data_IF_369261932762
#
_entry.id   IF_369261932762
#
_cell.length_a   1.000
_cell.length_b   1.000
_cell.length_c   1.000
_cell.angle_alpha   90.00
_cell.angle_beta   90.00
_cell.angle_gamma   90.00
#
_symmetry.space_group_name_H-M   'P 1'
#
loop_
_entity.id
_entity.type
_entity.pdbx_description
1 polymer ?
#
# COMPACT_ATOMS: atom_id res chain seq x y z
N UNK A 1 -21.60 -35.58 -14.11
CA UNK A 1 -22.24 -34.10 -13.23
C UNK A 1 -21.83 -33.20 -14.43
N UNK A 2 -22.68 -31.78 -14.40
CA UNK A 2 -22.83 -30.88 -15.53
C UNK A 2 -21.88 -29.95 -15.17
N UNK A 3 -21.15 -30.09 -17.00
CA UNK A 3 -19.88 -29.42 -16.71
C UNK A 3 -19.92 -27.78 -16.77
N UNK A 4 -21.42 -27.07 -16.68
CA UNK A 4 -21.59 -25.48 -16.81
C UNK A 4 -21.24 -25.88 -15.28
N UNK A 5 -22.27 -26.61 -14.34
CA UNK A 5 -22.25 -25.97 -12.87
C UNK A 5 -20.78 -26.58 -12.10
N UNK A 6 -19.88 -27.91 -12.68
CA UNK A 6 -18.38 -27.53 -12.76
C UNK A 6 -17.56 -26.48 -12.89
N UNK A 7 -17.94 -26.06 -14.04
CA UNK A 7 -16.91 -24.44 -14.35
C UNK A 7 -17.28 -23.67 -13.56
N UNK A 8 -18.58 -23.21 -13.05
CA UNK A 8 -19.19 -22.45 -12.29
C UNK A 8 -18.33 -22.46 -10.87
N UNK A 9 -18.19 -24.05 -10.22
CA UNK A 9 -17.77 -24.08 -9.01
C UNK A 9 -16.51 -23.70 -8.79
N UNK A 10 -15.15 -23.83 -10.17
CA UNK A 10 -14.21 -23.53 -10.47
C UNK A 10 -14.47 -22.29 -10.27
N UNK A 11 -14.41 -21.86 -10.65
CA UNK A 11 -14.62 -20.16 -10.96
C UNK A 11 -14.71 -19.59 -9.60
N UNK A 12 -15.81 -20.07 -8.70
CA UNK A 12 -15.68 -19.53 -7.37
C UNK A 12 -14.49 -19.81 -6.52
N UNK A 13 -14.30 -21.06 -6.50
CA UNK A 13 -12.46 -21.46 -6.14
C UNK A 13 -11.40 -20.32 -6.34
N UNK A 14 -11.39 -19.91 -7.66
CA UNK A 14 -10.32 -19.13 -8.70
C UNK A 14 -10.77 -17.78 -8.10
N UNK A 15 -12.08 -17.44 -7.84
CA UNK A 15 -12.04 -15.74 -7.05
C UNK A 15 -12.13 -15.79 -6.27
N UNK A 16 -12.41 -16.99 -5.11
CA UNK A 16 -11.97 -16.37 -3.56
C UNK A 16 -10.43 -16.27 -2.73
N UNK A 17 -9.90 -17.38 -4.09
CA UNK A 17 -8.24 -17.17 -3.76
C UNK A 17 -7.54 -16.01 -4.44
N UNK A 18 -8.09 -15.71 -5.54
CA UNK A 18 -7.86 -14.37 -6.24
C UNK A 18 -8.02 -13.19 -5.40
N UNK A 19 -8.83 -13.00 -4.56
CA UNK A 19 -9.75 -12.37 -3.83
C UNK A 19 -9.05 -11.81 -2.45
N UNK A 20 -8.76 -13.57 -1.93
CA UNK A 20 -7.75 -13.06 -0.90
C UNK A 20 -6.04 -12.51 -0.77
N UNK A 21 -5.72 -12.57 -1.85
CA UNK A 21 -3.94 -12.65 -2.81
C UNK A 21 -4.68 -10.95 -3.00
N UNK A 22 -5.77 -10.60 -3.96
CA UNK A 22 -5.52 -9.61 -3.69
C UNK A 22 -5.73 -8.95 -3.09
N UNK A 23 -6.07 -8.76 -1.57
CA UNK A 23 -6.49 -8.18 -0.17
C UNK A 23 -5.43 -8.47 0.35
N UNK A 24 -4.36 -9.65 0.20
CA UNK A 24 -2.74 -9.44 0.82
C UNK A 24 -2.05 -8.24 0.17
N UNK A 25 -1.91 -8.29 -0.85
CA UNK A 25 -1.54 -7.07 -2.05
C UNK A 25 -1.30 -5.71 -1.21
N UNK A 26 -3.06 -5.63 -1.37
CA UNK A 26 -3.40 -4.13 -0.47
C UNK A 26 -2.94 -3.97 0.72
N UNK A 27 -2.79 -4.83 1.33
CA UNK A 27 -2.67 -4.40 3.14
C UNK A 27 -1.14 -4.13 2.84
N UNK A 28 -0.40 -5.03 2.06
CA UNK A 28 0.96 -4.64 1.68
C UNK A 28 1.38 -3.03 1.72
N UNK A 29 0.64 -2.77 0.30
CA UNK A 29 0.80 -1.28 0.19
C UNK A 29 0.31 -0.31 1.35
N UNK A 30 -0.47 -0.74 2.27
CA UNK A 30 -1.35 0.01 2.80
C UNK A 30 -0.09 -0.07 4.31
N UNK A 31 0.58 -1.03 4.55
CA UNK A 31 1.56 -0.72 5.49
C UNK A 31 2.91 -0.27 4.70
N UNK A 32 3.18 -0.31 3.42
CA UNK A 32 4.34 0.35 3.06
C UNK A 32 4.96 1.76 3.54
N UNK A 33 6.01 1.54 4.15
CA UNK A 33 6.71 2.88 4.60
C UNK A 33 6.38 3.32 6.14
N UNK A 34 5.59 2.17 6.81
CA UNK A 34 5.08 2.46 8.26
C UNK A 34 6.43 1.62 8.90
N UNK A 35 7.23 1.13 8.72
CA UNK A 35 8.58 0.77 9.44
C UNK A 35 9.50 0.57 9.12
N UNK A 36 10.49 0.77 9.56
CA UNK A 36 12.22 0.77 9.06
C UNK A 36 12.72 -0.58 8.93
N UNK A 37 12.30 -1.24 9.43
CA UNK A 37 12.95 -2.57 9.72
C UNK A 37 11.78 -3.23 8.03
N UNK A 38 10.67 -2.84 7.53
CA UNK A 38 10.15 -3.61 6.69
C UNK A 38 10.78 -2.88 5.12
N UNK A 39 11.34 -2.06 5.34
CA UNK A 39 12.47 -1.75 4.13
C UNK A 39 13.39 -2.52 3.47
N UNK A 40 13.74 -3.54 4.60
CA UNK A 40 15.29 -4.35 4.48
C UNK A 40 14.08 -5.71 3.99
N UNK A 41 12.44 -6.39 4.49
CA UNK A 41 11.90 -7.62 4.42
C UNK A 41 11.30 -7.54 2.96
N UNK A 42 10.48 -5.93 2.63
CA UNK A 42 9.70 -6.08 1.47
C UNK A 42 10.37 -6.25 0.46
N UNK A 43 11.22 -7.46 0.00
CA UNK A 43 11.97 -8.14 -1.56
C UNK A 43 10.93 -7.24 -2.55
N UNK A 44 9.55 -6.63 -2.26
CA UNK A 44 8.98 -6.02 -3.12
C UNK A 44 8.88 -4.94 -3.16
N UNK A 45 9.02 -3.90 -4.07
CA UNK A 45 8.91 -2.48 -4.22
C UNK A 45 7.33 -2.38 -4.45
N UNK A 46 6.88 -1.09 -4.03
CA UNK A 46 5.79 -0.54 -4.06
C UNK A 46 5.17 -0.33 -5.77
N UNK A 47 5.81 -0.36 -6.44
CA UNK A 47 4.87 -0.50 -7.70
C UNK A 47 4.96 -1.89 -8.12
N UNK A 48 5.91 -3.05 -7.78
CA UNK A 48 5.31 -4.38 -8.37
C UNK A 48 4.10 -4.54 -7.36
N UNK A 49 4.16 -4.03 -5.63
CA UNK A 49 2.97 -4.73 -4.87
C UNK A 49 1.68 -3.90 -5.46
N UNK A 50 1.67 -2.96 -6.40
CA UNK A 50 0.68 -2.45 -6.92
C UNK A 50 0.54 -3.35 -8.34
N UNK A 51 1.43 -3.29 -9.31
CA UNK A 51 1.24 -4.31 -10.53
C UNK A 51 0.72 -5.62 -10.04
N UNK A 52 0.72 -6.51 -9.04
CA UNK A 52 0.14 -7.46 -8.66
C UNK A 52 -1.27 -7.53 -8.07
N UNK A 53 -1.54 -6.01 -7.59
CA UNK A 53 -3.03 -5.57 -7.29
C UNK A 53 -3.75 -5.52 -8.37
N UNK A 54 -3.20 -4.64 -9.28
CA UNK A 54 -3.94 -4.92 -10.62
C UNK A 54 -4.22 -6.26 -11.29
N UNK A 55 -3.09 -7.16 -11.30
CA UNK A 55 -3.41 -7.93 -11.92
C UNK A 55 -4.68 -9.31 -11.28
N UNK A 56 -4.31 -8.99 -10.17
CA UNK A 56 -5.51 -9.62 -9.34
C UNK A 56 -6.59 -8.83 -9.19
N UNK A 57 -7.01 -7.57 -9.70
CA UNK A 57 -8.38 -6.89 -9.93
C UNK A 57 -8.78 -7.83 -11.62
N UNK A 58 -7.74 -7.49 -12.67
CA UNK A 58 -7.83 -8.21 -13.99
C UNK A 58 -8.29 -9.30 -13.89
N UNK A 59 -7.74 -10.75 -13.05
CA UNK A 59 -8.12 -11.61 -13.18
C UNK A 59 -9.44 -11.84 -12.28
N UNK A 60 -10.06 -11.26 -11.40
CA UNK A 60 -11.63 -11.05 -10.42
C UNK A 60 -12.22 -10.84 -11.98
N UNK A 61 -12.46 -9.58 -12.29
CA UNK A 61 -13.18 -9.01 -13.30
C UNK A 61 -13.30 -10.02 -14.51
N UNK A 62 -12.12 -11.02 -15.10
CA UNK A 62 -12.14 -12.31 -15.99
C UNK A 62 -13.49 -13.16 -15.46
N UNK A 63 -12.80 -13.38 -13.92
CA UNK A 63 -13.95 -14.24 -13.47
C UNK A 63 -15.57 -14.10 -13.68
N UNK A 64 -15.95 -12.25 -13.14
CA UNK A 64 -17.00 -12.26 -13.29
C UNK A 64 -17.58 -12.10 -14.63
N UNK A 65 -16.77 -11.96 -15.65
CA UNK A 65 -17.43 -11.67 -17.18
C UNK A 65 -17.26 -13.67 -17.13
N UNK A 66 -17.07 -14.31 -16.79
CA UNK A 66 -16.90 -16.13 -16.96
C UNK A 66 -18.22 -16.55 -16.33
N UNK A 67 -18.07 -16.19 -14.71
CA UNK A 67 -19.92 -16.50 -14.24
C UNK A 67 -21.03 -15.77 -15.05
N UNK A 68 -20.74 -14.34 -15.48
CA UNK A 68 -21.71 -13.85 -16.40
C UNK A 68 -22.36 -14.79 -17.68
N UNK A 69 -21.42 -15.44 -18.56
CA UNK A 69 -21.25 -15.93 -19.57
C UNK A 69 -21.98 -17.38 -19.56
N UNK A 70 -21.69 -17.68 -17.91
CA UNK A 70 -22.08 -19.47 -17.56
C UNK A 70 -23.59 -19.05 -16.95
N UNK A 71 -23.80 -18.22 -16.35
CA UNK A 71 -25.11 -18.00 -15.60
C UNK A 71 -26.45 -18.38 -16.51
N UNK A 72 -26.80 -17.75 -17.40
CA UNK A 72 -27.73 -18.17 -18.71
C UNK A 72 -27.49 -19.86 -18.47
N UNK A 73 -26.29 -20.37 -18.84
CA UNK A 73 -25.97 -21.75 -19.47
C UNK A 73 -26.95 -23.14 -18.43
N UNK A 74 -26.71 -21.97 -16.97
CA UNK A 74 -27.15 -23.24 -15.84
C UNK A 74 -28.45 -23.97 -16.36
N UNK A 75 -28.47 -25.26 -15.67
CA UNK A 75 -30.06 -25.91 -16.15
C UNK A 75 -31.15 -25.75 -14.99
N UNK A 76 -31.14 -24.82 -13.97
CA UNK A 76 -32.12 -24.80 -13.20
C UNK A 76 -32.62 -22.99 -13.17
N UNK A 77 -33.54 -22.26 -13.19
CA UNK A 77 -33.73 -21.24 -13.19
C UNK A 77 -33.46 -20.82 -11.44
N UNK A 78 -33.82 -21.39 -10.72
CA UNK A 78 -32.93 -21.21 -9.19
C UNK A 78 -31.36 -21.16 -9.05
N UNK A 79 -30.91 -21.80 -10.47
CA UNK A 79 -29.28 -21.99 -10.28
C UNK A 79 -28.47 -20.33 -10.99
N UNK A 80 -29.55 -20.00 -12.00
CA UNK A 80 -29.47 -18.88 -12.85
C UNK A 80 -29.17 -17.79 -12.20
N UNK A 81 -30.55 -17.90 -10.93
CA UNK A 81 -30.68 -16.53 -10.19
C UNK A 81 -30.05 -16.84 -8.70
N UNK A 82 -29.30 -17.51 -8.24
CA UNK A 82 -28.10 -17.55 -7.27
C UNK A 82 -27.06 -17.06 -7.97
N UNK A 83 -26.71 -17.84 -9.59
CA UNK A 83 -25.49 -17.01 -9.97
C UNK A 83 -25.55 -15.63 -10.83
N UNK A 84 -26.73 -14.92 -10.49
CA UNK A 84 -27.04 -13.78 -10.81
C UNK A 84 -26.76 -12.85 -9.82
N UNK A 85 -27.42 -13.16 -8.38
CA UNK A 85 -26.68 -12.78 -7.31
C UNK A 85 -25.68 -12.59 -6.71
N UNK A 86 -24.80 -13.46 -7.15
CA UNK A 86 -23.52 -13.69 -7.23
C UNK A 86 -22.68 -12.95 -7.63
N UNK A 87 -23.49 -12.68 -8.74
CA UNK A 87 -22.47 -11.99 -9.85
C UNK A 87 -22.31 -10.60 -9.29
N UNK A 88 -24.33 -9.85 -8.80
CA UNK A 88 -24.12 -8.60 -8.50
C UNK A 88 -22.90 -8.73 -6.56
N UNK A 89 -22.71 -9.33 -6.56
CA UNK A 89 -21.99 -9.57 -4.63
C UNK A 89 -20.58 -9.58 -5.42
N UNK A 90 -19.93 -9.92 -6.20
CA UNK A 90 -18.71 -9.68 -7.12
C UNK A 90 -18.53 -8.51 -7.57
N UNK A 91 -19.35 -7.89 -8.34
CA UNK A 91 -19.50 -6.67 -8.42
C UNK A 91 -19.18 -5.54 -7.80
N UNK A 92 -19.64 -5.60 -6.35
CA UNK A 92 -19.74 -4.82 -5.19
C UNK A 92 -18.00 -4.81 -4.60
N UNK A 93 -17.46 -6.59 -4.22
CA UNK A 93 -16.56 -6.97 -4.02
C UNK A 93 -15.52 -5.62 -4.75
N UNK A 94 -15.35 -6.04 -6.08
CA UNK A 94 -14.43 -5.42 -7.15
C UNK A 94 -14.36 -4.23 -7.18
N UNK A 95 -15.47 -3.27 -6.89
CA UNK A 95 -15.90 -1.98 -6.72
C UNK A 95 -15.18 -1.59 -5.61
N UNK A 96 -15.52 -2.31 -4.12
CA UNK A 96 -14.51 -2.44 -2.72
C UNK A 96 -13.15 -2.29 -3.19
N UNK A 97 -12.94 -3.15 -3.54
CA UNK A 97 -11.43 -4.06 -3.75
C UNK A 97 -10.45 -2.72 -4.42
N UNK A 98 -10.99 -1.60 -5.50
CA UNK A 98 -10.63 -0.80 -6.21
C UNK A 98 -10.60 0.48 -5.47
N UNK A 99 -11.53 0.61 -4.36
CA UNK A 99 -11.46 1.71 -3.46
C UNK A 99 -10.26 1.85 -2.76
N UNK A 100 -10.38 0.63 -1.91
CA UNK A 100 -9.42 0.08 -0.82
C UNK A 100 -8.11 0.21 -1.48
N UNK A 101 -7.70 -0.38 -2.73
CA UNK A 101 -6.34 -0.23 -3.89
C UNK A 101 -5.94 1.69 -3.66
N UNK A 102 -6.86 2.18 -4.30
CA UNK A 102 -6.22 3.61 -4.04
C UNK A 102 -5.66 4.71 -2.58
N UNK A 103 -6.95 4.03 -1.59
CA UNK A 103 -6.91 4.41 -0.11
C UNK A 103 -5.57 3.66 0.21
N UNK A 104 -4.95 2.67 0.27
CA UNK A 104 -3.95 1.81 0.34
C UNK A 104 -2.65 2.84 -0.28
N UNK A 105 -3.18 3.12 -1.71
CA UNK A 105 -2.09 3.80 -2.12
C UNK A 105 -1.40 5.54 -1.77
N UNK A 106 -2.83 6.34 -1.01
CA UNK A 106 -2.75 7.41 -0.69
C UNK A 106 -1.25 7.62 0.82
N UNK A 107 -2.43 5.92 1.68
CA UNK A 107 -1.77 5.91 2.66
C UNK A 107 -0.05 5.49 2.67
N UNK A 108 0.41 4.55 1.64
CA UNK A 108 1.36 4.39 1.36
C UNK A 108 2.65 5.92 0.92
N UNK A 109 1.88 6.83 0.19
CA UNK A 109 2.32 7.98 -0.05
C UNK A 109 2.63 8.76 0.85
N UNK A 110 1.36 8.95 1.98
CA UNK A 110 1.64 9.89 3.29
C UNK A 110 2.53 9.34 4.19
N UNK A 111 2.96 8.09 4.29
CA UNK A 111 3.64 7.48 4.82
C UNK A 111 5.04 7.41 4.48
N UNK A 112 5.36 7.60 3.51
CA UNK A 112 7.44 7.67 2.51
C UNK A 112 7.20 9.35 3.12
N UNK A 113 6.21 10.35 2.86
CA UNK A 113 6.43 11.37 3.37
C UNK A 113 6.79 11.75 4.88
N UNK A 114 6.10 11.33 5.53
CA UNK A 114 6.28 10.83 6.92
C UNK A 114 8.11 10.30 7.72
N UNK A 115 8.20 9.27 6.36
CA UNK A 115 9.34 8.66 7.08
C UNK A 115 10.67 9.57 6.44
N UNK A 116 10.49 10.32 5.24
CA UNK A 116 11.49 10.96 4.59
C UNK A 116 11.44 12.51 5.56
N UNK A 117 10.17 12.77 6.19
CA UNK A 117 10.26 14.12 6.53
C UNK A 117 11.74 13.53 8.75
N UNK A 118 11.26 12.56 8.92
CA UNK A 118 11.83 12.00 9.90
C UNK A 118 13.62 11.67 10.01
N UNK A 119 13.48 11.47 8.80
CA UNK A 119 14.96 11.18 8.21
C UNK A 119 15.94 12.66 8.24
N UNK A 120 14.99 13.44 7.29
CA UNK A 120 15.43 15.13 7.74
C UNK A 120 15.81 15.89 8.80
N UNK A 121 14.88 15.62 9.67
CA UNK A 121 14.75 16.34 10.88
C UNK A 121 16.13 15.78 11.87
N UNK A 122 16.26 13.75 11.66
CA UNK A 122 17.25 13.28 12.07
C UNK A 122 18.78 13.95 11.57
N UNK A 123 18.78 13.99 10.49
CA UNK A 123 19.98 14.90 9.76
C UNK A 123 20.40 16.38 10.56
N UNK A 124 19.57 17.01 10.58
CA UNK A 124 19.53 18.52 10.82
C UNK A 124 19.79 18.29 12.33
N UNK A 125 19.31 17.58 13.19
CA UNK A 125 19.57 17.50 14.16
C UNK A 125 21.30 17.10 14.56
N UNK A 126 21.40 16.09 14.09
CA UNK A 126 22.86 15.55 13.86
C UNK A 126 23.93 16.71 13.27
N UNK A 127 23.56 17.50 12.65
CA UNK A 127 24.67 18.65 12.43
C UNK A 127 24.29 19.47 13.15
N UNK A 128 23.27 20.14 13.52
CA UNK A 128 23.01 20.80 14.87
C UNK A 128 24.12 20.54 16.47
N UNK A 129 23.78 19.23 16.43
CA UNK A 129 24.79 18.36 17.35
C UNK A 129 25.97 18.84 16.83
N UNK A 130 27.13 17.97 16.03
CA UNK A 130 28.38 18.28 15.59
C UNK A 130 28.86 19.28 15.48
N UNK A 131 27.94 20.52 15.21
CA UNK A 131 28.25 22.34 14.92
C UNK A 131 27.99 22.86 16.02
N UNK A 132 27.26 22.26 17.24
CA UNK A 132 27.89 22.38 18.95
C UNK A 132 28.85 21.20 19.63
N UNK A 133 29.63 20.84 18.96
CA UNK A 133 30.67 19.74 19.79
C UNK A 133 31.95 20.70 19.87
N UNK A 134 31.97 21.31 20.95
CA UNK A 134 32.72 22.34 21.33
C UNK A 134 34.04 21.62 21.13
N UNK A 135 35.44 22.61 20.21
CA UNK A 135 36.33 22.33 20.22
C UNK A 135 37.06 21.74 22.06
N UNK A 136 38.32 20.49 21.66
CA UNK A 136 38.46 20.35 23.11
C UNK A 136 39.48 21.58 23.87
N UNK A 137 39.39 21.88 25.37
CA UNK A 137 39.78 22.82 25.87
C UNK A 137 41.05 22.58 25.90
N UNK A 138 42.31 23.26 24.68
CA UNK A 138 43.26 23.80 25.29
C UNK A 138 43.31 24.91 25.73
N UNK A 139 43.91 24.98 27.20
CA UNK A 139 44.58 25.42 27.97
C UNK A 139 45.35 26.60 27.14
N UNK A 140 44.65 28.09 26.99
CA UNK A 140 45.80 28.86 27.50
C UNK A 140 44.69 30.00 27.32
N UNK A 141 45.73 31.30 27.85
CA UNK A 141 45.10 32.71 28.52
C UNK A 141 44.89 33.93 27.70
N UNK A 142 44.22 34.66 28.46
CA UNK A 142 43.95 35.92 27.91
C UNK A 142 43.36 36.37 26.78
N UNK A 143 41.95 37.06 26.77
CA UNK A 143 42.18 38.84 26.07
C UNK A 143 40.99 38.43 25.15
N UNK A 144 39.40 39.30 25.68
CA UNK A 144 39.14 39.94 25.27
C UNK A 144 37.94 39.45 24.40
N UNK A 145 36.57 39.72 24.46
CA UNK A 145 35.71 40.18 23.86
C UNK A 145 35.47 40.18 22.66
N UNK A 146 33.93 39.34 21.86
CA UNK A 146 33.72 39.81 20.49
C UNK A 146 32.62 38.42 20.22
N UNK A 147 31.40 38.59 21.16
CA UNK A 147 29.93 37.53 20.37
C UNK A 147 29.37 37.94 19.64
N UNK A 148 29.94 37.59 18.14
CA UNK A 148 28.58 37.95 17.66
C UNK A 148 27.16 37.42 17.83
N UNK A 149 26.44 37.98 17.71
CA UNK A 149 24.85 37.52 18.00
C UNK A 149 24.44 36.90 16.53
N UNK A 150 23.97 35.52 16.42
CA UNK A 150 23.55 35.12 15.02
C UNK A 150 22.03 35.32 15.03
N UNK A 151 21.94 36.28 14.30
CA UNK A 151 20.38 36.83 13.79
C UNK A 151 19.65 35.58 13.45
N UNK A 152 18.43 35.06 13.94
CA UNK A 152 17.44 34.35 13.88
C UNK A 152 16.49 35.01 12.35
N UNK A 153 16.77 34.81 11.14
CA UNK A 153 15.57 35.21 10.86
C UNK A 153 14.62 34.37 10.16
N UNK A 154 12.96 34.38 10.89
CA UNK A 154 11.83 33.59 10.96
C UNK A 154 11.95 34.48 9.17
N UNK A 155 11.41 33.94 8.55
CA UNK A 155 10.74 34.40 7.60
C UNK A 155 9.15 33.13 7.37
N UNK A 156 8.25 34.42 6.89
CA UNK A 156 6.84 33.91 6.97
C UNK A 156 6.44 33.34 5.75
#
# INVERSE_FOLDING_TARGET
MDEVVEAVEKAKKEWDEAYAKTQAHIKAIENYGKSREEKEKSSNSLQRLNGLAQDGLNLLNSLHLKLDLLAPQLPTSDQVQSAQSLLQSWKKECNNLRLSLRNANLQAKANMRKAAQEENKGWNDICCRKHHREPPPYSSTDGSGGGKKCKHSHDF
#
